data_IF_855966951555
#
_entry.id   IF_855966951555
#
_cell.length_a   1.000
_cell.length_b   1.000
_cell.length_c   1.000
_cell.angle_alpha   90.00
_cell.angle_beta   90.00
_cell.angle_gamma   90.00
#
_symmetry.space_group_name_H-M   'P 1'
#
loop_
_entity.id
_entity.type
_entity.pdbx_description
1 polymer ?
#
# COMPACT_ATOMS: atom_id res chain seq x y z
N UNK A 1 -43.77 19.80 -60.21
CA UNK A 1 -42.80 18.81 -60.22
C UNK A 1 -41.56 19.29 -59.67
N UNK A 2 -41.61 18.55 -58.36
CA UNK A 2 -40.18 17.70 -57.41
C UNK A 2 -39.05 18.12 -58.21
N UNK A 3 -38.07 17.62 -57.41
CA UNK A 3 -37.98 17.76 -56.25
C UNK A 3 -36.12 17.97 -55.57
N UNK A 4 -36.42 18.01 -54.19
CA UNK A 4 -35.36 18.47 -53.39
C UNK A 4 -33.61 18.17 -53.47
N UNK A 5 -33.07 19.19 -52.60
CA UNK A 5 -31.77 18.95 -52.09
C UNK A 5 -31.47 19.57 -51.11
N UNK A 6 -31.32 19.36 -49.47
CA UNK A 6 -30.90 19.26 -48.15
C UNK A 6 -29.72 19.05 -48.04
N UNK A 7 -28.95 19.98 -47.00
CA UNK A 7 -28.17 19.98 -45.79
C UNK A 7 -26.68 19.45 -46.59
N UNK A 8 -25.69 19.86 -45.36
CA UNK A 8 -25.57 20.42 -44.37
C UNK A 8 -24.13 20.99 -44.11
N UNK A 9 -23.84 22.16 -42.78
CA UNK A 9 -22.74 23.02 -42.51
C UNK A 9 -22.68 21.85 -41.64
N UNK A 10 -20.99 21.71 -41.57
CA UNK A 10 -19.65 21.01 -40.45
C UNK A 10 -19.43 22.25 -40.46
N UNK A 11 -19.63 22.59 -38.97
CA UNK A 11 -18.70 23.48 -38.14
C UNK A 11 -17.54 22.52 -37.97
N UNK A 12 -15.88 22.89 -38.05
CA UNK A 12 -15.20 22.17 -37.62
C UNK A 12 -14.44 22.63 -36.55
N UNK A 13 -14.75 22.08 -35.05
CA UNK A 13 -14.33 22.06 -33.89
C UNK A 13 -12.71 21.83 -33.99
N UNK A 14 -12.25 22.80 -33.28
CA UNK A 14 -10.65 22.42 -33.07
C UNK A 14 -10.54 21.18 -31.79
N UNK A 15 -9.80 20.37 -32.32
CA UNK A 15 -9.60 19.11 -31.78
C UNK A 15 -8.40 19.91 -30.34
N UNK A 16 -8.79 20.50 -29.48
CA UNK A 16 -7.56 20.11 -28.56
C UNK A 16 -7.18 19.05 -28.19
N UNK A 17 -6.22 18.26 -28.58
CA UNK A 17 -5.26 17.38 -28.11
C UNK A 17 -5.06 17.53 -26.54
N UNK A 18 -5.86 16.93 -25.62
CA UNK A 18 -5.49 16.36 -24.25
C UNK A 18 -3.97 15.98 -24.29
N UNK A 19 -3.42 16.32 -23.56
CA UNK A 19 -2.06 15.43 -23.40
C UNK A 19 -1.82 14.09 -22.86
N UNK A 20 -1.31 13.18 -24.14
CA UNK A 20 -1.54 11.89 -23.46
C UNK A 20 -0.87 11.79 -21.92
N UNK A 21 -1.22 11.44 -20.82
CA UNK A 21 -0.41 10.65 -19.83
C UNK A 21 0.90 10.02 -20.37
N UNK A 22 2.05 10.41 -19.93
CA UNK A 22 3.22 9.84 -20.26
C UNK A 22 2.93 8.26 -20.20
N UNK A 23 3.66 7.55 -20.82
CA UNK A 23 3.53 6.25 -21.00
C UNK A 23 4.71 6.02 -19.33
N UNK A 24 3.82 5.48 -18.43
CA UNK A 24 4.35 5.29 -16.93
C UNK A 24 5.31 4.17 -17.81
N UNK A 25 6.84 4.20 -17.19
CA UNK A 25 7.56 3.08 -17.60
C UNK A 25 7.77 2.12 -17.17
N UNK A 26 7.93 0.62 -17.16
CA UNK A 26 7.88 0.07 -16.31
C UNK A 26 8.73 0.15 -15.44
N UNK A 27 9.49 0.83 -14.94
CA UNK A 27 10.66 0.90 -13.82
C UNK A 27 10.02 1.76 -12.64
N UNK A 28 8.70 2.66 -12.84
CA UNK A 28 8.57 3.28 -11.78
C UNK A 28 7.39 3.00 -11.19
N UNK A 29 7.87 1.70 -10.63
CA UNK A 29 6.62 0.77 -10.00
C UNK A 29 6.19 1.32 -8.02
N UNK A 30 7.26 2.34 -8.23
CA UNK A 30 7.20 2.52 -6.28
C UNK A 30 6.81 4.02 -6.20
N UNK A 31 6.39 4.81 -7.11
CA UNK A 31 6.28 6.02 -7.36
C UNK A 31 4.35 5.87 -6.80
N UNK A 32 3.88 5.26 -7.65
CA UNK A 32 2.30 4.84 -7.12
C UNK A 32 2.60 4.23 -5.86
N UNK A 33 2.97 3.51 -5.24
CA UNK A 33 3.03 3.09 -3.82
C UNK A 33 3.39 4.44 -2.89
N UNK A 34 3.89 4.87 -3.28
CA UNK A 34 4.41 5.94 -1.86
C UNK A 34 3.47 6.81 -2.05
N UNK A 35 2.78 7.36 -3.16
CA UNK A 35 1.69 8.43 -3.30
C UNK A 35 0.41 8.06 -2.33
N UNK A 36 0.49 6.86 -2.97
CA UNK A 36 -0.66 5.98 -1.83
C UNK A 36 -0.59 6.30 -0.11
N UNK A 37 0.55 6.00 0.30
CA UNK A 37 1.22 5.79 1.82
C UNK A 37 1.04 7.55 1.97
N UNK A 38 1.63 8.21 1.08
CA UNK A 38 1.63 9.57 1.37
C UNK A 38 -0.05 9.96 1.56
N UNK A 39 -0.93 9.99 0.84
CA UNK A 39 -2.49 10.32 1.11
C UNK A 39 -2.92 9.70 2.10
N UNK A 40 -1.92 8.19 2.75
CA UNK A 40 -3.02 7.75 4.15
C UNK A 40 -2.01 8.18 5.23
N UNK A 41 -0.85 8.65 5.06
CA UNK A 41 -0.19 9.53 5.79
C UNK A 41 -0.87 10.73 6.58
N UNK A 42 -1.20 11.58 5.41
CA UNK A 42 -2.02 12.94 5.53
C UNK A 42 -2.77 12.85 5.79
N UNK A 43 -4.03 11.94 5.77
CA UNK A 43 -5.41 11.52 6.27
C UNK A 43 -5.17 11.24 7.61
N UNK A 44 -4.48 10.37 8.13
CA UNK A 44 -4.47 10.07 9.57
C UNK A 44 -3.51 11.15 10.25
N UNK A 45 -2.72 12.07 9.78
CA UNK A 45 -2.49 13.17 10.20
C UNK A 45 -3.19 13.86 11.16
N UNK A 46 -4.13 14.27 10.62
CA UNK A 46 -5.30 14.60 11.53
C UNK A 46 -6.32 14.33 12.63
N UNK A 47 -5.85 12.65 12.57
CA UNK A 47 -6.95 11.90 13.87
C UNK A 47 -5.75 12.34 14.92
N UNK A 48 -6.90 11.94 16.07
CA UNK A 48 -5.91 12.10 17.85
C UNK A 48 -5.24 10.68 17.87
N UNK A 49 -4.55 10.43 17.19
CA UNK A 49 -3.84 9.34 16.94
C UNK A 49 -2.48 9.23 17.22
N UNK A 50 -1.52 9.52 18.26
CA UNK A 50 -0.01 9.63 17.80
C UNK A 50 0.73 8.66 17.26
N UNK A 51 0.24 7.47 17.78
CA UNK A 51 1.12 6.41 17.93
C UNK A 51 0.99 5.88 16.56
N UNK A 52 -0.36 5.56 15.64
CA UNK A 52 -0.88 4.81 14.65
C UNK A 52 0.06 6.29 13.65
N UNK A 53 0.11 7.34 13.78
CA UNK A 53 0.89 8.29 12.92
C UNK A 53 2.52 8.33 12.98
N UNK A 54 3.17 7.83 13.83
CA UNK A 54 4.48 7.73 14.19
C UNK A 54 4.68 5.89 13.19
N UNK A 55 3.57 5.31 13.27
CA UNK A 55 4.44 3.43 12.45
C UNK A 55 3.80 3.75 10.87
N UNK A 56 2.84 5.00 10.46
CA UNK A 56 3.02 5.54 8.91
C UNK A 56 3.82 5.91 8.53
N UNK A 57 4.64 7.48 9.76
CA UNK A 57 5.92 7.84 9.16
C UNK A 57 7.06 6.67 8.86
N UNK A 58 6.94 5.64 9.89
CA UNK A 58 8.36 4.60 10.01
C UNK A 58 8.03 3.95 8.22
N UNK A 59 6.32 3.31 7.80
CA UNK A 59 6.23 3.21 6.83
C UNK A 59 6.90 4.19 5.31
N UNK A 60 6.71 5.25 5.51
CA UNK A 60 7.05 6.15 4.81
C UNK A 60 8.65 5.89 4.46
N UNK A 61 9.38 5.94 6.24
CA UNK A 61 10.80 5.97 5.98
C UNK A 61 11.24 4.38 5.68
N UNK A 62 10.58 3.60 5.45
CA UNK A 62 11.21 2.14 4.70
C UNK A 62 10.99 2.50 3.27
N UNK A 63 9.70 3.31 2.61
CA UNK A 63 9.37 3.21 1.11
C UNK A 63 10.76 3.96 0.75
N UNK A 64 11.23 5.33 1.59
CA UNK A 64 12.00 5.94 1.18
C UNK A 64 13.17 5.26 0.93
N UNK A 65 13.81 4.86 1.59
CA UNK A 65 15.10 3.86 1.96
C UNK A 65 15.39 2.78 0.62
N UNK A 66 13.77 2.50 0.31
CA UNK A 66 14.11 1.30 -0.80
C UNK A 66 14.02 1.87 -2.09
N UNK A 67 13.20 3.33 -2.19
CA UNK A 67 13.94 3.98 -3.53
C UNK A 67 15.33 4.04 -4.15
N UNK A 68 15.97 4.41 -2.80
CA UNK A 68 17.06 4.86 -2.59
C UNK A 68 18.12 3.34 -3.16
N UNK A 69 17.54 2.32 -2.72
CA UNK A 69 18.27 0.66 -2.69
C UNK A 69 17.89 0.77 -4.82
N UNK A 70 16.38 0.65 -4.62
CA UNK A 70 16.13 1.06 -6.42
C UNK A 70 16.67 1.62 -7.41
N UNK A 71 17.18 3.04 -6.78
CA UNK A 71 18.03 3.71 -7.47
C UNK A 71 19.63 2.97 -7.96
N UNK A 72 19.51 2.51 -6.77
CA UNK A 72 21.22 1.71 -7.06
C UNK A 72 21.66 0.49 -7.76
N UNK A 73 20.40 -0.14 -7.63
CA UNK A 73 19.78 -1.26 -8.67
C UNK A 73 20.40 -1.18 -9.94
N UNK A 74 19.38 0.02 -10.20
CA UNK A 74 19.32 0.21 -11.68
C UNK A 74 21.27 0.98 -12.59
N UNK A 75 21.80 1.55 -11.49
CA UNK A 75 22.94 2.14 -12.21
C UNK A 75 24.13 1.21 -11.88
N UNK A 76 23.55 -0.37 -11.69
CA UNK A 76 25.02 -1.79 -11.49
C UNK A 76 24.38 -2.46 -12.26
N UNK A 77 23.43 -2.50 -13.23
CA UNK A 77 23.30 -3.50 -13.89
C UNK A 77 24.55 -3.98 -15.29
N UNK A 78 25.38 -4.20 -15.24
CA UNK A 78 26.43 -4.78 -16.38
C UNK A 78 26.43 -5.53 -16.90
N UNK A 79 25.73 -6.67 -16.54
CA UNK A 79 25.78 -8.33 -17.25
C UNK A 79 24.09 -8.67 -17.25
N UNK A 80 24.18 -9.45 -18.45
CA UNK A 80 22.60 -10.89 -18.21
C UNK A 80 22.84 -11.90 -17.15
N UNK A 81 23.21 -11.86 -16.45
CA UNK A 81 23.64 -12.81 -15.33
C UNK A 81 22.26 -12.46 -14.38
N UNK A 82 23.25 -11.40 -13.59
CA UNK A 82 22.75 -10.19 -12.90
C UNK A 82 21.50 -9.95 -12.53
N UNK A 83 21.15 -9.89 -13.87
CA UNK A 83 19.83 -8.95 -14.84
C UNK A 83 18.58 -9.99 -13.86
N UNK A 84 18.90 -11.65 -14.61
CA UNK A 84 17.68 -12.14 -13.96
C UNK A 84 17.64 -12.42 -12.47
N UNK A 85 18.86 -12.41 -11.26
CA UNK A 85 18.60 -11.96 -9.99
C UNK A 85 18.22 -10.74 -9.25
N UNK A 86 18.86 -9.62 -10.09
CA UNK A 86 17.94 -8.54 -9.69
C UNK A 86 16.48 -7.88 -9.93
N UNK A 87 16.22 -8.89 -11.02
CA UNK A 87 14.57 -8.25 -11.34
C UNK A 87 13.86 -9.54 -10.43
N UNK A 88 14.12 -10.69 -9.81
CA UNK A 88 13.83 -11.37 -9.00
C UNK A 88 13.96 -10.51 -7.67
N UNK A 89 14.96 -10.37 -6.75
CA UNK A 89 15.11 -9.32 -6.13
C UNK A 89 14.31 -8.09 -6.00
N UNK A 90 14.35 -7.16 -7.28
CA UNK A 90 13.36 -6.33 -7.51
C UNK A 90 11.78 -6.50 -7.14
N UNK A 91 11.48 -7.51 -7.58
CA UNK A 91 10.38 -8.31 -7.27
C UNK A 91 9.82 -8.08 -6.07
N UNK A 92 10.77 -9.00 -5.16
CA UNK A 92 10.65 -9.82 -3.72
C UNK A 92 10.03 -8.05 -2.77
N UNK A 93 11.29 -7.15 -3.41
CA UNK A 93 10.98 -5.51 -2.42
C UNK A 93 9.86 -5.33 -2.97
N UNK A 94 9.45 -5.46 -4.19
CA UNK A 94 7.75 -4.67 -4.54
C UNK A 94 7.03 -4.87 -4.14
N UNK A 95 6.63 -6.44 -3.62
CA UNK A 95 5.93 -7.29 -3.03
C UNK A 95 5.79 -6.73 -1.68
N UNK A 96 7.03 -6.30 -1.10
CA UNK A 96 6.81 -6.00 0.08
C UNK A 96 6.45 -4.59 0.56
N UNK A 97 6.94 -4.03 -0.59
CA UNK A 97 5.89 -2.52 -0.05
C UNK A 97 4.77 -2.20 -0.68
N UNK A 98 4.10 -3.27 -1.37
CA UNK A 98 2.75 -3.62 -1.80
C UNK A 98 2.15 -3.87 -0.58
N UNK A 99 2.74 -5.27 -0.02
CA UNK A 99 1.75 -6.08 1.85
C UNK A 99 1.96 -4.45 2.40
N UNK A 100 3.52 -3.42 2.55
CA UNK A 100 3.31 -2.67 3.67
C UNK A 100 2.28 -1.91 3.42
N UNK A 101 1.94 -1.37 1.73
CA UNK A 101 1.01 0.10 2.02
C UNK A 101 -0.45 -0.83 2.00
N UNK A 102 -0.36 -2.00 2.04
CA UNK A 102 -1.77 -2.60 1.93
C UNK A 102 -2.46 -2.13 3.94
N UNK A 103 -1.22 -3.14 4.51
CA UNK A 103 -1.13 -2.58 6.02
C UNK A 103 -1.71 -1.20 6.35
N UNK A 104 -1.07 -0.42 6.03
CA UNK A 104 -1.45 1.34 5.78
C UNK A 104 -2.79 1.59 5.69
N UNK A 105 -3.20 0.48 4.69
CA UNK A 105 -4.64 1.30 3.96
C UNK A 105 -5.77 0.62 4.78
N UNK A 106 -5.77 -0.45 5.66
CA UNK A 106 -6.17 -1.43 6.56
C UNK A 106 -6.42 -0.56 7.89
N UNK A 107 -5.37 0.26 8.27
CA UNK A 107 -5.27 1.00 9.20
C UNK A 107 -6.05 2.22 9.49
N UNK A 108 -5.30 3.04 8.52
CA UNK A 108 -6.36 4.22 7.94
C UNK A 108 -8.07 3.96 7.99
N UNK A 109 -8.98 2.72 7.29
CA UNK A 109 -9.87 2.38 7.39
C UNK A 109 -10.36 2.14 8.89
N UNK A 110 -9.62 1.51 9.35
CA UNK A 110 -9.93 1.15 10.59
C UNK A 110 -10.25 2.48 11.47
N UNK A 111 -9.46 3.42 11.53
CA UNK A 111 -8.88 5.01 12.04
C UNK A 111 -10.57 5.37 11.84
N UNK A 112 -10.68 5.94 10.58
CA UNK A 112 -11.99 6.34 9.95
C UNK A 112 -13.15 5.48 10.40
N UNK A 113 -13.47 4.43 11.06
CA UNK A 113 -14.62 3.50 11.36
C UNK A 113 -14.60 4.04 13.08
N UNK A 114 -13.38 3.86 13.40
CA UNK A 114 -13.79 3.73 15.14
C UNK A 114 -13.75 5.24 15.63
N UNK A 115 -13.73 6.28 15.03
CA UNK A 115 -13.69 7.32 15.46
C UNK A 115 -12.74 7.96 16.67
N UNK A 116 -13.26 8.11 17.78
CA UNK A 116 -12.08 8.92 18.78
C UNK A 116 -11.74 7.19 19.71
N UNK A 117 -12.38 6.06 19.46
CA UNK A 117 -12.14 4.88 20.19
C UNK A 117 -11.88 3.59 19.63
N UNK A 118 -10.30 3.85 19.65
CA UNK A 118 -9.52 2.93 19.13
C UNK A 118 -9.34 1.57 20.11
N UNK A 119 -9.69 0.44 19.60
CA UNK A 119 -9.58 -0.89 20.08
C UNK A 119 -8.30 -1.20 20.57
N UNK A 120 -7.93 -1.66 21.82
CA UNK A 120 -6.59 -1.97 22.64
C UNK A 120 -5.93 -3.41 21.27
N UNK A 121 -6.62 -4.33 20.79
CA UNK A 121 -6.19 -4.99 19.78
C UNK A 121 -5.74 -4.23 18.68
N UNK A 122 -5.98 -3.13 17.84
CA UNK A 122 -5.59 -2.25 16.98
C UNK A 122 -4.63 -2.07 17.69
N UNK A 123 -3.96 -0.89 17.90
CA UNK A 123 -2.64 -0.85 19.30
C UNK A 123 -1.75 -1.94 19.26
N UNK A 124 -1.88 -3.03 19.11
CA UNK A 124 -0.90 -4.30 19.68
C UNK A 124 -0.77 -4.54 18.69
N UNK A 125 -1.11 -4.63 17.77
CA UNK A 125 -0.81 -4.87 15.96
C UNK A 125 0.15 -3.88 15.54
N UNK A 126 -0.44 -2.88 15.38
CA UNK A 126 0.59 -1.48 14.92
C UNK A 126 1.85 -1.36 15.66
N UNK A 127 1.75 -1.60 17.08
CA UNK A 127 3.46 -1.90 17.57
C UNK A 127 4.02 -3.07 16.98
N UNK A 128 3.45 -4.33 16.61
CA UNK A 128 3.69 -5.35 15.73
C UNK A 128 3.97 -5.30 14.37
N UNK A 129 3.26 -4.04 13.82
CA UNK A 129 3.58 -3.61 12.55
C UNK A 129 5.09 -2.70 13.06
N UNK A 130 5.05 -1.66 13.53
CA UNK A 130 5.76 -0.89 13.52
C UNK A 130 7.37 -1.51 13.81
N UNK A 131 7.47 -2.56 14.58
CA UNK A 131 8.58 -3.70 14.84
C UNK A 131 9.13 -4.11 13.96
N UNK A 132 8.23 -4.32 13.32
CA UNK A 132 8.89 -5.22 11.49
C UNK A 132 9.04 -4.23 10.77
N UNK A 133 8.64 -3.04 10.63
CA UNK A 133 9.18 -1.95 9.64
C UNK A 133 10.68 -1.65 10.10
N UNK A 134 10.80 -1.35 11.51
CA UNK A 134 11.99 -0.90 12.49
C UNK A 134 13.25 -1.81 12.06
N UNK A 135 12.76 -3.26 11.96
CA UNK A 135 13.86 -4.02 11.44
C UNK A 135 14.36 -4.34 9.87
N UNK A 136 13.16 -3.98 9.02
CA UNK A 136 13.18 -3.80 7.66
C UNK A 136 14.40 -2.71 7.58
N UNK A 137 13.83 -1.11 8.00
CA UNK A 137 14.59 -0.21 8.26
C UNK A 137 16.73 -0.59 8.26
N UNK A 138 16.47 -0.96 9.71
CA UNK A 138 17.74 -2.06 10.08
C UNK A 138 18.40 -2.62 9.03
N UNK A 139 17.77 -3.29 7.62
CA UNK A 139 18.38 -4.69 6.94
C UNK A 139 18.53 -3.75 5.73
N UNK A 140 17.24 -2.79 5.32
CA UNK A 140 17.32 -1.52 4.04
C UNK A 140 18.57 -0.51 4.54
N UNK A 141 19.18 0.02 5.21
CA UNK A 141 20.23 0.88 5.51
C UNK A 141 21.30 0.39 5.93
N UNK A 142 21.51 -1.21 5.86
CA UNK A 142 22.59 -1.83 6.07
C UNK A 142 23.65 -2.55 4.71
N UNK A 143 22.13 -2.23 3.94
CA UNK A 143 22.43 -2.23 2.40
C UNK A 143 22.80 -1.00 1.43
N UNK A 144 22.49 0.25 2.27
CA UNK A 144 22.82 1.36 1.95
C UNK A 144 24.11 1.86 2.15
N UNK A 145 24.83 0.90 3.34
CA UNK A 145 26.12 1.70 3.90
C UNK A 145 27.59 1.56 2.79
N UNK A 146 27.30 0.80 1.83
CA UNK A 146 28.54 0.58 1.05
C UNK A 146 28.07 0.27 -0.18
N UNK A 147 28.39 0.88 -1.22
CA UNK A 147 28.00 0.33 -2.23
C UNK A 147 28.71 -0.73 -3.21
N UNK A 148 29.96 -1.64 -2.55
CA UNK A 148 30.60 -3.07 -2.95
C UNK A 148 29.68 -3.94 -2.14
N UNK A 149 29.38 -3.61 -1.09
CA UNK A 149 28.70 -4.60 -0.04
C UNK A 149 26.98 -4.73 -0.70
N UNK A 150 26.42 -3.32 -0.99
CA UNK A 150 25.17 -3.88 -1.56
C UNK A 150 25.35 -4.33 -2.98
N UNK A 151 26.23 -4.26 -3.96
CA UNK A 151 26.49 -5.27 -5.38
C UNK A 151 27.17 -6.67 -4.86
N UNK A 152 27.56 -7.08 -4.05
CA UNK A 152 27.40 -8.08 -2.92
C UNK A 152 26.21 -8.95 -2.29
N UNK A 153 25.79 -8.17 -1.80
CA UNK A 153 24.07 -8.05 -0.99
C UNK A 153 23.07 -8.16 -2.17
N UNK A 154 22.86 -7.74 -2.85
CA UNK A 154 21.75 -8.51 -4.45
C UNK A 154 22.45 -9.41 -5.01
N UNK A 155 24.11 -9.97 -4.87
CA UNK A 155 24.16 -11.01 -5.43
C UNK A 155 24.52 -12.02 -4.00
N UNK A 156 24.35 -12.04 -3.16
CA UNK A 156 24.17 -12.75 -1.61
C UNK A 156 22.66 -13.66 -1.70
N UNK A 157 22.61 -14.36 -0.94
CA UNK A 157 21.02 -15.12 -0.87
C UNK A 157 20.65 -14.50 0.72
N UNK A 158 21.80 -14.02 1.18
CA UNK A 158 20.99 -14.38 2.79
C UNK A 158 20.18 -12.90 3.38
N UNK A 159 20.35 -11.84 2.56
CA UNK A 159 19.56 -10.99 3.02
C UNK A 159 18.32 -10.65 2.21
N UNK A 160 17.99 -11.31 0.67
CA UNK A 160 16.85 -11.55 0.48
C UNK A 160 16.13 -12.41 1.35
N UNK A 161 16.72 -13.75 1.69
CA UNK A 161 15.81 -14.31 2.80
C UNK A 161 15.15 -13.61 3.82
N UNK A 162 16.29 -13.04 4.60
CA UNK A 162 15.61 -11.76 5.66
C UNK A 162 14.52 -11.39 5.18
N UNK A 163 14.44 -10.47 3.93
CA UNK A 163 13.86 -9.95 3.14
C UNK A 163 12.57 -10.55 3.20
N UNK A 164 12.21 -11.65 2.45
CA UNK A 164 11.32 -13.03 2.18
C UNK A 164 10.78 -13.06 3.65
N UNK A 165 11.77 -13.41 4.86
CA UNK A 165 11.07 -13.65 6.08
C UNK A 165 10.37 -12.54 6.31
N UNK A 166 10.64 -11.07 6.51
CA UNK A 166 9.39 -9.86 6.75
C UNK A 166 8.55 -10.10 5.91
N UNK A 167 8.22 -9.87 4.92
CA UNK A 167 7.78 -10.21 3.44
C UNK A 167 6.54 -10.97 4.40
N UNK A 168 6.61 -12.94 4.81
CA UNK A 168 5.77 -13.69 5.27
C UNK A 168 5.45 -12.82 6.98
N UNK A 169 6.40 -12.50 7.94
CA UNK A 169 5.99 -11.59 9.14
C UNK A 169 4.52 -10.56 8.46
N UNK A 170 4.77 -9.99 7.56
CA UNK A 170 4.14 -8.88 7.01
C UNK A 170 3.06 -9.41 6.66
N UNK A 171 2.81 -10.78 5.66
CA UNK A 171 1.32 -11.22 5.22
C UNK A 171 0.77 -11.65 6.08
N UNK A 172 1.42 -12.17 7.61
CA UNK A 172 0.31 -12.85 8.87
C UNK A 172 -0.24 -11.83 9.38
N UNK A 173 0.71 -10.70 9.49
CA UNK A 173 0.05 -9.15 9.91
C UNK A 173 -1.23 -8.84 9.38
N UNK A 174 -1.27 -8.78 7.95
CA UNK A 174 -1.93 -8.34 7.39
C UNK A 174 -3.45 -9.46 7.47
N UNK A 175 -3.17 -10.44 7.58
CA UNK A 175 -4.04 -11.58 7.39
C UNK A 175 -4.76 -11.54 9.34
N UNK A 176 -4.26 -11.15 10.05
CA UNK A 176 -4.73 -11.27 11.68
C UNK A 176 -5.23 -9.19 11.57
N UNK A 177 -5.10 -8.40 10.79
CA UNK A 177 -5.89 -7.37 10.54
C UNK A 177 -7.30 -7.12 9.92
N UNK A 178 -6.94 -8.53 8.46
CA UNK A 178 -8.52 -8.67 7.79
C UNK A 178 -9.16 -9.22 8.64
N UNK A 179 -8.54 -10.62 10.05
CA UNK A 179 -9.50 -11.55 10.92
C UNK A 179 -9.97 -10.17 11.91
N UNK A 180 -9.90 -8.86 12.53
CA UNK A 180 -9.75 -8.02 13.29
C UNK A 180 -11.88 -7.91 12.34
N UNK A 181 -11.01 -7.18 11.14
CA UNK A 181 -11.84 -6.47 10.59
C UNK A 181 -13.21 -7.44 10.37
N UNK A 182 -13.08 -9.08 10.02
CA UNK A 182 -14.47 -9.69 9.85
C UNK A 182 -14.76 -9.77 10.76
N UNK A 183 -14.32 -9.87 12.04
CA UNK A 183 -15.06 -9.88 13.25
C UNK A 183 -15.83 -8.63 13.63
N UNK A 184 -15.56 -7.49 13.57
CA UNK A 184 -16.13 -6.35 13.60
C UNK A 184 -17.38 -6.35 12.81
N UNK A 185 -17.28 -6.58 11.39
CA UNK A 185 -18.19 -6.79 10.46
C UNK A 185 -19.32 -7.92 10.88
N UNK A 186 -18.97 -8.77 11.53
CA UNK A 186 -19.76 -9.76 11.95
C UNK A 186 -20.41 -9.25 13.15
N UNK A 187 -19.44 -8.76 14.41
CA UNK A 187 -20.97 -8.53 15.16
C UNK A 187 -21.89 -7.31 14.74
N UNK A 188 -21.30 -6.23 14.41
CA UNK A 188 -22.17 -5.35 13.44
C UNK A 188 -23.62 -5.83 12.83
N UNK A 189 -23.40 -6.51 12.03
CA UNK A 189 -24.00 -7.41 11.41
C UNK A 189 -24.90 -8.29 12.31
N UNK A 190 -24.76 -8.59 13.09
CA UNK A 190 -25.54 -9.55 14.14
C UNK A 190 -26.04 -8.36 15.05
N UNK A 191 -25.61 -7.08 15.18
CA UNK A 191 -26.46 -6.15 16.05
C UNK A 191 -27.57 -5.57 15.38
N UNK A 192 -27.23 -5.22 14.15
CA UNK A 192 -28.15 -4.91 13.36
C UNK A 192 -29.20 -6.16 13.19
N UNK A 193 -29.18 -7.07 12.76
CA UNK A 193 -30.32 -8.20 12.77
C UNK A 193 -30.80 -8.58 13.99
N UNK A 194 -30.27 -8.19 15.28
CA UNK A 194 -31.26 -8.15 16.37
C UNK A 194 -31.89 -6.78 16.52
N UNK A 195 -31.54 -5.47 15.99
CA UNK A 195 -32.13 -4.49 15.81
C UNK A 195 -33.25 -4.76 15.46
N UNK A 196 -33.54 -5.24 13.76
CA UNK A 196 -33.95 -5.51 12.87
C UNK A 196 -35.53 -6.60 13.36
N UNK A 197 -34.94 -7.36 14.40
CA UNK A 197 -36.16 -8.37 14.97
C UNK A 197 -36.76 -7.93 16.01
N UNK A 198 -36.00 -6.88 16.80
CA UNK A 198 -36.75 -6.27 17.71
C UNK A 198 -38.13 -4.94 17.22
N UNK A 199 -37.72 -4.67 16.29
CA UNK A 199 -38.70 -3.65 15.44
C UNK A 199 -39.58 -4.75 14.58
N UNK A 200 -39.49 -5.72 14.24
CA UNK A 200 -40.56 -6.21 13.23
C UNK A 200 -41.57 -6.53 14.73
N UNK A 201 -41.02 -7.12 15.42
CA UNK A 201 -41.83 -7.57 16.62
C UNK A 201 -42.58 -6.66 17.53
N UNK A 202 -42.08 -5.72 17.40
CA UNK A 202 -42.91 -4.56 17.43
C UNK A 202 -43.90 -4.08 16.77
N UNK A 203 -43.62 -4.15 15.14
CA UNK A 203 -44.83 -4.29 14.23
C UNK A 203 -46.21 -5.37 14.31
N UNK A 204 -45.55 -6.34 14.69
CA UNK A 204 -47.11 -7.57 14.61
C UNK A 204 -47.31 -7.67 15.65
N UNK A 205 -47.34 -6.63 16.75
CA UNK A 205 -48.47 -6.99 17.73
C UNK A 205 -49.56 -5.86 18.14
N UNK A 206 -50.15 -5.00 16.47
CA UNK A 206 -51.15 -4.84 16.57
C UNK A 206 -51.86 -5.19 15.18
#
# INVERSE_FOLDING_TARGET
>A
MSDHRTTNTIFSSPSGKRPRPASQSNSDWLGPIMVSVQVVTASVGVLPFPYVKGVLETVKTVLDAVEVCNSMILTHIHSKFALQKVKKNRDTLKELCEDIAEIASIVQDKLSAYGNNVAEEMVCRCKEFDTILQDVLVVVHNMQKTRSIFKEMLQSSNIMDDIMKYQEKIKKLQSNFMLITAMDTFVAVKDTLVTVKATNDQYVSW
#
